data_IF_152288715393
#
_entry.id   IF_152288715393
#
_cell.length_a   1.000
_cell.length_b   1.000
_cell.length_c   1.000
_cell.angle_alpha   90.00
_cell.angle_beta   90.00
_cell.angle_gamma   90.00
#
_symmetry.space_group_name_H-M   'P 1'
#
loop_
_entity.id
_entity.type
_entity.pdbx_description
1 polymer ?
#
# COMPACT_ATOMS: atom_id res chain seq x y z
N UNK A 1 -2.53 27.15 -26.69
CA UNK A 1 -1.16 26.09 -26.30
C UNK A 1 -1.39 25.93 -24.60
N UNK A 2 -1.30 24.48 -24.23
CA UNK A 2 -1.02 24.27 -22.39
C UNK A 2 0.53 24.65 -22.32
N UNK A 3 0.74 25.55 -21.27
CA UNK A 3 1.34 26.06 -20.63
C UNK A 3 2.07 24.86 -20.05
N UNK A 4 3.72 25.22 -20.50
CA UNK A 4 4.84 24.15 -19.56
C UNK A 4 5.07 24.49 -17.88
N UNK A 5 4.53 23.81 -17.02
CA UNK A 5 4.94 24.30 -15.51
C UNK A 5 6.17 23.62 -15.29
N UNK A 6 7.54 23.79 -14.65
CA UNK A 6 8.56 24.04 -14.19
C UNK A 6 8.67 23.46 -12.65
N UNK A 7 8.74 22.33 -11.98
CA UNK A 7 8.96 22.44 -10.65
C UNK A 7 10.32 21.85 -10.22
N UNK A 8 11.10 23.06 -9.19
CA UNK A 8 12.23 22.63 -8.73
C UNK A 8 12.41 22.01 -7.27
N UNK A 9 13.25 20.92 -7.32
CA UNK A 9 13.20 20.37 -6.03
C UNK A 9 14.51 20.11 -5.74
N UNK A 10 14.88 20.68 -4.46
CA UNK A 10 16.51 20.24 -3.57
C UNK A 10 16.77 18.87 -3.42
N UNK A 11 15.83 17.57 -3.28
CA UNK A 11 15.91 16.07 -3.72
C UNK A 11 14.53 15.59 -4.54
N UNK A 12 15.56 14.71 -5.13
CA UNK A 12 14.85 13.88 -6.18
C UNK A 12 14.96 12.71 -5.93
N UNK A 13 13.83 11.84 -5.87
CA UNK A 13 13.85 10.18 -5.52
C UNK A 13 12.42 9.88 -7.08
N UNK A 14 13.18 9.18 -7.85
CA UNK A 14 12.40 8.69 -9.24
C UNK A 14 11.20 7.40 -8.69
N UNK A 15 11.40 6.86 -7.69
CA UNK A 15 10.63 5.56 -7.89
C UNK A 15 11.51 4.33 -8.12
N UNK A 16 12.84 4.67 -9.09
CA UNK A 16 13.17 3.13 -9.28
C UNK A 16 13.81 2.70 -8.61
N UNK A 17 14.47 3.09 -7.56
CA UNK A 17 15.68 2.25 -6.66
C UNK A 17 16.57 2.95 -7.17
N UNK A 18 16.62 3.90 -7.42
CA UNK A 18 17.97 4.85 -8.22
C UNK A 18 18.35 6.10 -7.00
N UNK A 19 19.71 6.44 -6.70
CA UNK A 19 20.29 7.47 -6.02
C UNK A 19 19.20 8.42 -6.08
N UNK A 20 18.90 9.40 -4.62
CA UNK A 20 18.54 10.43 -4.72
C UNK A 20 19.78 11.60 -5.57
N UNK A 21 18.85 12.24 -6.69
CA UNK A 21 19.38 13.26 -7.31
C UNK A 21 18.59 14.56 -6.47
N UNK A 22 20.01 15.65 -6.95
CA UNK A 22 19.79 16.80 -5.97
C UNK A 22 19.70 18.34 -6.73
N UNK A 23 18.94 19.06 -7.04
CA UNK A 23 18.79 20.68 -7.04
C UNK A 23 17.97 19.90 -8.87
N UNK A 24 16.98 19.69 -8.97
CA UNK A 24 16.59 18.89 -10.09
C UNK A 24 15.24 19.98 -9.95
N UNK A 25 15.02 19.71 -11.66
CA UNK A 25 13.70 20.63 -11.73
C UNK A 25 13.26 19.59 -13.15
N UNK A 26 11.69 19.57 -12.66
CA UNK A 26 10.41 18.48 -13.87
C UNK A 26 9.74 19.56 -14.80
N UNK A 27 10.13 19.40 -15.89
CA UNK A 27 8.87 19.85 -16.39
C UNK A 27 7.75 19.55 -17.35
N UNK A 28 6.38 19.79 -16.77
CA UNK A 28 5.43 19.71 -17.00
C UNK A 28 4.74 19.49 -17.75
N UNK A 29 4.17 19.39 -18.85
CA UNK A 29 2.95 19.78 -20.07
C UNK A 29 2.09 18.54 -20.07
N UNK A 30 0.60 19.27 -19.99
CA UNK A 30 -0.33 18.16 -20.65
C UNK A 30 -0.60 16.62 -19.52
N UNK A 31 -0.05 17.23 -18.15
CA UNK A 31 0.01 15.78 -17.41
C UNK A 31 0.65 15.36 -17.70
N UNK A 32 1.95 14.63 -18.17
CA UNK A 32 2.75 14.40 -18.45
C UNK A 32 4.24 14.71 -17.99
N UNK A 33 5.50 14.39 -17.64
CA UNK A 33 6.59 14.57 -17.25
C UNK A 33 7.51 14.94 -19.04
N UNK A 34 7.78 16.24 -19.05
CA UNK A 34 8.52 16.09 -20.50
C UNK A 34 10.14 16.26 -20.27
N UNK A 35 10.67 16.55 -19.34
CA UNK A 35 11.75 16.88 -18.57
C UNK A 35 12.18 17.03 -17.54
N UNK A 36 13.12 15.94 -17.68
CA UNK A 36 14.18 16.43 -16.06
C UNK A 36 15.60 16.76 -15.93
N UNK A 37 15.97 17.54 -15.64
CA UNK A 37 17.52 18.05 -15.30
C UNK A 37 17.47 18.94 -14.40
N UNK A 38 19.24 19.42 -13.97
CA UNK A 38 19.78 20.30 -13.22
C UNK A 38 19.12 21.71 -13.29
N UNK A 39 18.57 22.19 -12.06
CA UNK A 39 17.83 22.86 -11.66
C UNK A 39 18.81 24.20 -12.23
N UNK A 40 20.17 24.30 -12.26
CA UNK A 40 21.10 25.24 -13.01
C UNK A 40 20.57 25.49 -14.43
N UNK A 41 20.23 24.15 -15.19
CA UNK A 41 19.77 24.13 -16.58
C UNK A 41 18.71 24.75 -16.52
N UNK A 42 17.88 24.95 -16.22
CA UNK A 42 16.52 25.38 -15.85
C UNK A 42 16.23 26.40 -17.16
N UNK A 43 15.56 26.15 -18.19
CA UNK A 43 14.95 26.43 -19.43
C UNK A 43 14.04 28.21 -19.09
N UNK A 44 14.77 29.30 -19.54
CA UNK A 44 14.36 30.71 -19.59
C UNK A 44 13.03 30.70 -20.47
N UNK A 45 11.79 30.44 -20.27
CA UNK A 45 10.27 30.31 -20.70
C UNK A 45 9.44 31.64 -20.23
N UNK A 46 9.23 32.78 -21.02
CA UNK A 46 8.72 34.16 -21.01
C UNK A 46 7.28 33.27 -20.65
N UNK A 47 6.89 33.21 -19.46
CA UNK A 47 5.39 33.11 -19.58
C UNK A 47 4.99 31.59 -18.50
N UNK A 48 6.03 30.83 -18.74
CA UNK A 48 6.07 29.55 -17.44
C UNK A 48 5.85 29.81 -16.14
N UNK A 49 5.05 28.86 -15.74
CA UNK A 49 4.51 28.47 -14.00
C UNK A 49 5.61 28.09 -13.47
N UNK A 50 6.98 28.21 -12.50
CA UNK A 50 7.38 27.80 -11.68
C UNK A 50 7.01 27.18 -10.30
N UNK A 51 6.92 26.45 -9.91
CA UNK A 51 6.57 25.83 -8.82
C UNK A 51 8.62 25.62 -8.15
N UNK A 52 8.79 26.47 -6.90
CA UNK A 52 9.90 26.30 -6.27
C UNK A 52 9.74 25.66 -5.03
N UNK A 53 10.64 24.23 -4.87
CA UNK A 53 9.96 23.12 -3.96
C UNK A 53 11.95 23.00 -3.46
N UNK A 54 12.88 24.15 -3.63
CA UNK A 54 14.20 23.84 -3.72
C UNK A 54 14.34 22.82 -1.94
N UNK A 55 13.59 23.79 -1.22
CA UNK A 55 13.54 23.43 0.03
C UNK A 55 13.21 22.19 0.85
N UNK A 56 12.36 20.82 -0.54
CA UNK A 56 11.84 19.86 -0.51
C UNK A 56 12.31 18.72 -1.11
N UNK A 57 12.17 17.60 -0.95
CA UNK A 57 11.80 16.08 -1.29
C UNK A 57 10.62 16.34 -2.14
N UNK A 58 10.76 15.91 -3.66
CA UNK A 58 9.94 15.44 -4.32
C UNK A 58 10.56 13.57 -4.71
N UNK A 59 8.92 13.17 -4.54
CA UNK A 59 9.22 11.74 -4.23
C UNK A 59 7.80 11.16 -5.34
N UNK A 60 7.68 9.85 -5.82
CA UNK A 60 6.48 9.43 -6.57
C UNK A 60 5.65 9.28 -5.80
N UNK A 61 4.00 9.36 -6.10
CA UNK A 61 2.95 9.03 -5.03
C UNK A 61 3.06 7.48 -4.84
N UNK A 62 2.38 7.57 -3.51
CA UNK A 62 2.54 6.09 -2.82
C UNK A 62 1.42 4.59 -3.38
N UNK A 63 1.31 3.72 -3.44
CA UNK A 63 0.55 2.61 -3.49
C UNK A 63 0.58 1.77 -2.97
N UNK A 64 -0.57 1.25 -1.72
CA UNK A 64 -0.98 0.36 -0.66
C UNK A 64 -1.76 -0.89 -1.29
N UNK A 65 -0.65 -1.66 -1.44
CA UNK A 65 -1.07 -3.11 -1.85
C UNK A 65 -1.78 -3.80 -1.11
N UNK A 66 -1.94 -3.58 0.11
CA UNK A 66 -3.64 -4.52 0.34
C UNK A 66 -3.90 -3.55 1.95
N UNK A 67 -5.38 -3.60 1.12
CA UNK A 67 -6.40 -2.46 2.09
C UNK A 67 -7.87 -2.88 2.08
N UNK A 68 -8.86 -2.85 2.93
CA UNK A 68 -10.37 -2.91 3.22
C UNK A 68 -10.60 -1.56 2.84
N UNK A 69 -11.28 -0.82 2.36
CA UNK A 69 -11.91 0.48 2.45
C UNK A 69 -13.17 0.20 3.08
N UNK A 70 -13.82 -0.80 2.86
CA UNK A 70 -15.10 -0.94 3.93
C UNK A 70 -15.04 -1.71 5.20
N UNK A 71 -13.71 -1.81 5.83
CA UNK A 71 -13.57 -1.77 7.35
C UNK A 71 -13.01 -0.94 8.09
N UNK A 72 -13.90 -0.60 9.33
CA UNK A 72 -13.01 0.37 10.14
C UNK A 72 -11.73 -0.40 10.99
N UNK A 73 -10.83 0.25 10.54
CA UNK A 73 -9.10 0.04 11.74
C UNK A 73 -9.69 0.17 13.05
N UNK A 74 -10.98 0.53 13.48
CA UNK A 74 -11.01 0.55 15.47
C UNK A 74 -10.77 -0.04 16.08
N UNK A 75 -9.73 0.04 17.37
CA UNK A 75 -9.46 -0.68 17.80
C UNK A 75 -10.75 -1.25 19.04
N UNK A 76 -11.73 0.06 18.90
CA UNK A 76 -13.01 -0.62 19.91
C UNK A 76 -14.11 -1.72 18.92
N UNK A 77 -14.27 -2.65 19.53
CA UNK A 77 -15.00 -3.57 18.44
C UNK A 77 -16.36 -3.00 18.45
N UNK A 78 -17.23 -2.27 19.02
CA UNK A 78 -18.86 -1.86 18.63
C UNK A 78 -18.24 -0.92 17.68
N UNK A 79 -17.69 -0.13 17.37
CA UNK A 79 -17.56 0.55 16.25
C UNK A 79 -17.17 -0.36 15.09
N UNK A 80 -16.31 -1.47 15.18
CA UNK A 80 -16.40 -2.28 14.08
C UNK A 80 -17.57 -2.88 13.73
N UNK A 81 -18.14 -3.79 14.46
CA UNK A 81 -19.30 -4.42 14.59
C UNK A 81 -20.23 -3.47 13.92
N UNK A 82 -20.83 -2.06 14.44
CA UNK A 82 -21.75 -1.13 13.86
C UNK A 82 -21.02 -0.69 12.12
N UNK A 83 -19.32 -1.13 11.84
CA UNK A 83 -19.17 -0.52 10.61
C UNK A 83 -19.54 -2.12 9.71
N UNK A 84 -19.41 -3.13 10.50
CA UNK A 84 -19.79 -4.36 9.34
C UNK A 84 -21.78 -4.18 9.48
N UNK A 85 -22.55 -4.25 10.22
CA UNK A 85 -23.79 -4.11 9.97
C UNK A 85 -24.36 -2.64 8.88
N UNK A 86 -23.36 -1.78 9.28
CA UNK A 86 -23.86 -0.61 8.09
C UNK A 86 -24.69 -0.39 6.69
N UNK A 87 -25.13 0.03 6.46
CA UNK A 87 -26.17 0.36 5.35
C UNK A 87 -25.00 0.99 3.97
N UNK A 88 -25.57 0.31 2.64
CA UNK A 88 -24.63 0.92 1.68
C UNK A 88 -24.35 2.21 1.87
N UNK A 89 -25.02 3.57 2.03
CA UNK A 89 -25.21 4.72 2.04
C UNK A 89 -23.51 4.74 3.14
N UNK A 90 -23.77 4.30 4.21
CA UNK A 90 -22.77 4.56 5.54
C UNK A 90 -22.09 3.67 4.95
N UNK A 91 -21.32 2.66 4.31
CA UNK A 91 -20.22 2.17 3.78
C UNK A 91 -19.77 3.14 2.42
N UNK A 92 -20.79 3.41 1.76
CA UNK A 92 -20.11 4.65 1.30
C UNK A 92 -19.39 6.05 1.52
N UNK A 93 -20.15 6.52 2.77
CA UNK A 93 -19.19 7.56 3.50
C UNK A 93 -18.11 7.29 3.97
N UNK A 94 -18.04 5.64 4.61
CA UNK A 94 -16.87 5.13 5.53
C UNK A 94 -15.50 5.16 4.48
N UNK A 95 -16.05 4.62 2.93
CA UNK A 95 -14.84 4.44 1.77
C UNK A 95 -14.52 5.69 1.67
N UNK A 96 -15.63 7.01 1.63
CA UNK A 96 -14.92 8.09 1.13
C UNK A 96 -13.76 8.86 1.77
N UNK A 97 -14.27 8.22 3.23
CA UNK A 97 -13.47 8.96 4.30
C UNK A 97 -11.80 8.27 4.07
N UNK A 98 -11.94 7.10 4.21
CA UNK A 98 -10.52 6.12 3.90
C UNK A 98 -9.63 6.06 2.73
N UNK A 99 -10.18 6.90 1.89
CA UNK A 99 -10.33 7.71 0.31
C UNK A 99 -9.11 8.93 0.82
N UNK A 100 -9.95 9.56 1.83
CA UNK A 100 -9.44 10.90 1.72
C UNK A 100 -8.68 10.51 2.96
N UNK A 101 -8.78 9.76 3.90
CA UNK A 101 -7.17 9.27 4.54
C UNK A 101 -5.68 8.92 3.78
N UNK A 102 -6.37 8.61 2.76
CA UNK A 102 -5.28 7.42 2.04
C UNK A 102 -4.41 9.20 1.22
N UNK A 103 -5.10 9.69 0.37
CA UNK A 103 -4.50 10.87 -0.30
C UNK A 103 -3.86 11.71 0.88
N UNK A 104 -4.70 12.40 1.90
CA UNK A 104 -3.83 13.19 2.62
C UNK A 104 -2.19 12.55 3.25
N UNK A 105 -2.46 11.52 3.24
CA UNK A 105 -0.63 11.28 3.43
C UNK A 105 0.13 10.03 2.24
N UNK A 106 -0.86 11.00 1.00
CA UNK A 106 0.12 10.87 -0.41
C UNK A 106 -0.06 9.25 -0.89
N UNK A 107 -0.79 8.57 -0.39
CA UNK A 107 -1.75 7.14 -0.95
C UNK A 107 -2.75 7.54 -2.11
N UNK A 108 -1.93 7.39 -3.85
CA UNK A 108 -2.81 7.66 -4.50
C UNK A 108 -2.67 6.51 -5.08
N UNK A 109 -2.61 5.02 -5.04
CA UNK A 109 -3.07 3.81 -5.41
C UNK A 109 -3.33 3.32 -4.07
N UNK A 110 -4.16 2.16 -4.30
CA UNK A 110 -4.59 1.19 -3.58
C UNK A 110 -5.54 0.18 -4.46
N UNK A 111 -5.09 -1.24 -3.41
CA UNK A 111 -5.30 -2.72 -3.88
C UNK A 111 -6.05 -2.87 -2.60
N UNK A 112 -7.44 -3.20 -3.45
CA UNK A 112 -8.45 -3.53 -2.34
C UNK A 112 -8.83 -5.15 -2.36
N UNK A 113 -9.39 -5.30 -1.08
CA UNK A 113 -9.99 -6.28 -1.18
C UNK A 113 -11.42 -7.03 -0.76
N UNK A 114 -12.00 -5.17 -0.77
CA UNK A 114 -13.45 -5.59 -1.01
C UNK A 114 -14.04 -5.75 -2.21
N UNK A 115 -15.51 -5.69 -2.20
CA UNK A 115 -16.35 -5.66 -3.31
C UNK A 115 -16.92 -4.05 -3.43
N UNK A 116 -16.45 -3.16 -4.10
CA UNK A 116 -16.85 -2.20 -4.48
C UNK A 116 -17.50 -2.08 -5.58
N UNK A 117 -18.29 -3.09 -6.22
CA UNK A 117 -18.92 -2.64 -7.34
C UNK A 117 -20.35 -1.91 -7.44
N UNK A 118 -20.85 -1.99 -6.38
CA UNK A 118 -21.90 -1.14 -5.95
C UNK A 118 -21.78 0.41 -6.16
N UNK A 119 -20.30 0.46 -5.04
CA UNK A 119 -19.85 1.91 -5.23
C UNK A 119 -19.27 2.74 -6.17
N UNK A 120 -18.23 1.97 -6.96
CA UNK A 120 -17.66 2.35 -8.20
C UNK A 120 -18.54 3.48 -8.79
N UNK A 121 -19.25 3.36 -9.09
CA UNK A 121 -20.01 4.79 -10.28
C UNK A 121 -20.32 6.06 -9.36
N UNK A 122 -20.30 5.62 -7.84
CA UNK A 122 -20.54 6.73 -6.86
C UNK A 122 -18.43 7.44 -6.76
N UNK A 123 -18.08 6.63 -7.04
CA UNK A 123 -16.62 7.37 -6.74
C UNK A 123 -16.53 8.00 -7.93
N UNK A 124 -16.03 7.32 -8.95
CA UNK A 124 -15.90 7.86 -10.26
C UNK A 124 -16.58 9.36 -10.60
N UNK A 125 -17.97 9.44 -10.41
CA UNK A 125 -18.91 10.51 -10.75
C UNK A 125 -18.91 11.93 -10.12
N UNK A 126 -18.45 12.03 -9.16
CA UNK A 126 -18.67 13.06 -8.16
C UNK A 126 -17.34 13.72 -7.43
N UNK A 127 -15.68 13.40 -8.08
CA UNK A 127 -15.14 13.27 -7.48
C UNK A 127 -14.18 14.51 -8.56
N UNK A 128 -13.57 16.09 -7.98
CA UNK A 128 -13.24 16.89 -8.66
C UNK A 128 -11.62 16.03 -9.11
N UNK A 129 -11.79 17.26 -10.50
CA UNK A 129 -10.04 16.37 -11.06
C UNK A 129 -8.89 16.68 -9.91
N UNK A 130 -8.50 15.57 -9.87
CA UNK A 130 -7.53 15.64 -8.93
C UNK A 130 -7.25 15.00 -7.66
N UNK A 131 -9.07 14.46 -7.23
CA UNK A 131 -9.25 14.28 -6.00
C UNK A 131 -9.24 12.59 -5.83
N UNK A 132 -9.32 12.09 -6.88
CA UNK A 132 -9.54 10.33 -7.10
C UNK A 132 -7.92 9.99 -6.78
N UNK A 133 -8.23 9.00 -5.99
CA UNK A 133 -7.16 7.92 -5.91
C UNK A 133 -7.18 6.75 -7.08
N UNK A 134 -6.17 6.09 -7.60
CA UNK A 134 -6.41 4.95 -8.01
C UNK A 134 -6.78 3.49 -7.88
N UNK A 135 -8.05 2.90 -7.83
CA UNK A 135 -8.10 1.79 -7.19
C UNK A 135 -8.39 0.52 -7.88
N UNK A 136 -7.76 -0.03 -7.35
CA UNK A 136 -7.71 -2.00 -7.91
C UNK A 136 -8.48 -2.67 -6.83
N UNK A 137 -9.51 -3.16 -7.37
CA UNK A 137 -10.58 -4.36 -6.40
C UNK A 137 -10.33 -5.72 -6.86
N UNK A 138 -10.03 -6.39 -6.07
CA UNK A 138 -10.43 -7.87 -5.53
C UNK A 138 -11.99 -8.29 -6.17
N UNK A 139 -13.10 -7.57 -6.19
CA UNK A 139 -14.30 -7.65 -6.44
C UNK A 139 -14.78 -8.71 -4.83
N UNK A 140 -14.12 -8.64 -4.05
CA UNK A 140 -14.31 -9.71 -2.73
C UNK A 140 -13.01 -10.24 -2.32
N UNK A 141 -12.98 -11.06 -1.75
CA UNK A 141 -12.37 -12.06 -1.24
C UNK A 141 -12.67 -13.67 -1.57
N UNK A 142 -12.21 -14.64 -2.10
CA UNK A 142 -12.54 -15.85 -2.55
C UNK A 142 -11.49 -16.54 -1.44
N UNK A 143 -12.74 -17.28 -1.04
CA UNK A 143 -12.69 -18.21 0.14
C UNK A 143 -13.11 -20.06 -0.07
N UNK A 144 -13.71 -19.75 -1.31
CA UNK A 144 -14.40 -21.21 -1.11
C UNK A 144 -14.71 -21.27 -3.20
N UNK A 145 -14.72 -22.60 -3.68
CA UNK A 145 -14.61 -22.54 -5.58
C UNK A 145 -16.05 -22.30 -5.84
N UNK A 146 -16.73 -21.94 -4.57
CA UNK A 146 -17.99 -21.32 -5.11
C UNK A 146 -18.06 -19.86 -5.12
N UNK A 147 -17.70 -19.46 -4.71
CA UNK A 147 -16.86 -17.59 -4.76
C UNK A 147 -16.52 -17.50 -5.87
N UNK A 148 -15.26 -18.70 -6.51
CA UNK A 148 -14.66 -18.42 -7.95
C UNK A 148 -15.59 -18.47 -8.63
N UNK A 149 -16.92 -19.80 -8.74
CA UNK A 149 -17.73 -19.98 -9.88
C UNK A 149 -18.60 -18.70 -10.00
N UNK A 150 -19.37 -18.22 -8.83
CA UNK A 150 -19.63 -16.66 -8.24
C UNK A 150 -18.91 -15.52 -8.92
N UNK A 151 -17.60 -16.02 -8.12
CA UNK A 151 -16.77 -14.70 -8.13
C UNK A 151 -16.11 -14.13 -9.83
N UNK A 152 -16.85 -14.46 -10.46
CA UNK A 152 -16.13 -13.46 -11.71
C UNK A 152 -17.11 -12.04 -11.46
N UNK A 153 -16.95 -11.76 -10.57
CA UNK A 153 -17.26 -9.91 -10.59
C UNK A 153 -17.08 -9.20 -11.66
N UNK A 154 -17.80 -9.22 -12.86
CA UNK A 154 -17.47 -8.16 -14.08
C UNK A 154 -16.59 -7.37 -13.57
N UNK A 155 -16.28 -6.53 -13.04
CA UNK A 155 -15.45 -5.31 -12.32
C UNK A 155 -14.31 -5.58 -11.99
N UNK A 156 -13.76 -7.27 -11.53
CA UNK A 156 -12.97 -7.29 -10.41
C UNK A 156 -11.67 -6.72 -11.15
N UNK A 157 -10.46 -5.91 -10.94
CA UNK A 157 -9.43 -5.71 -11.51
C UNK A 157 -8.31 -6.55 -11.33
N UNK A 158 -7.95 -7.73 -10.42
CA UNK A 158 -7.33 -8.75 -9.90
C UNK A 158 -7.91 -10.04 -9.18
N UNK A 159 -7.44 -11.21 -8.53
CA UNK A 159 -8.00 -12.45 -8.32
C UNK A 159 -7.29 -11.68 -6.91
N UNK A 160 -7.87 -11.65 -5.52
CA UNK A 160 -7.46 -12.14 -3.89
C UNK A 160 -8.05 -13.87 -3.11
N UNK A 161 -7.70 -14.53 -3.03
CA UNK A 161 -7.61 -15.85 -2.32
C UNK A 161 -6.95 -15.86 -0.81
N UNK A 162 -8.07 -15.91 0.00
CA UNK A 162 -7.76 -15.88 1.03
C UNK A 162 -7.45 -17.92 1.10
N UNK A 163 -6.10 -18.43 1.28
CA UNK A 163 -5.40 -19.54 1.43
C UNK A 163 -5.70 -20.52 2.92
N UNK A 164 -4.67 -19.61 3.48
CA UNK A 164 -4.41 -20.18 4.90
C UNK A 164 -4.79 -19.06 6.18
N UNK A 165 -5.80 -17.53 5.74
CA UNK A 165 -6.20 -17.33 6.36
C UNK A 165 -5.44 -16.06 6.79
N UNK A 166 -5.84 -15.28 7.62
CA UNK A 166 -4.59 -14.47 8.32
C UNK A 166 -4.24 -14.34 9.72
N UNK A 167 -2.94 -13.78 9.64
CA UNK A 167 -1.91 -14.65 10.70
C UNK A 167 -2.07 -14.00 12.30
N UNK A 168 -3.46 -12.88 12.22
CA UNK A 168 -4.61 -12.63 13.51
C UNK A 168 -5.67 -13.45 13.59
N UNK A 169 -5.74 -14.24 13.07
CA UNK A 169 -7.00 -15.18 12.66
C UNK A 169 -6.44 -16.56 13.89
N UNK A 170 -6.85 -16.21 14.94
CA UNK A 170 -6.75 -17.11 16.15
C UNK A 170 -7.53 -18.28 16.50
N UNK A 171 -9.00 -18.53 15.72
CA UNK A 171 -9.96 -19.40 15.56
C UNK A 171 -10.54 -19.54 14.53
N UNK A 172 -9.81 -19.67 13.48
CA UNK A 172 -10.80 -20.71 12.14
C UNK A 172 -10.48 -21.42 11.76
N UNK A 173 -11.72 -22.14 12.37
CA UNK A 173 -12.06 -23.68 11.21
C UNK A 173 -13.02 -23.14 10.35
N UNK A 174 -12.24 -22.37 9.72
CA UNK A 174 -13.04 -21.90 8.41
C UNK A 174 -12.85 -23.38 7.04
N UNK A 175 -13.85 -23.74 6.40
CA UNK A 175 -13.47 -24.31 5.72
C UNK A 175 -12.57 -23.87 4.44
N UNK A 176 -10.89 -24.49 4.67
CA UNK A 176 -9.80 -23.53 3.63
C UNK A 176 -9.88 -24.50 2.66
N UNK A 177 -9.61 -23.68 1.87
CA UNK A 177 -9.30 -24.22 0.19
C UNK A 177 -8.12 -25.06 0.10
N UNK A 178 -8.67 -26.51 -0.44
CA UNK A 178 -7.48 -27.30 -0.24
C UNK A 178 -6.36 -27.03 -1.41
N UNK A 179 -5.96 -27.25 -1.92
CA UNK A 179 -4.48 -27.49 -2.99
C UNK A 179 -5.46 -27.53 -4.32
N UNK A 180 -6.33 -28.80 -4.17
CA UNK A 180 -7.01 -28.45 -5.93
C UNK A 180 -7.73 -27.81 -5.90
N UNK A 181 -8.57 -27.42 -5.16
CA UNK A 181 -9.37 -25.94 -5.44
C UNK A 181 -8.52 -24.95 -5.75
N UNK A 182 -7.68 -24.58 -4.70
CA UNK A 182 -6.84 -23.28 -5.07
C UNK A 182 -6.10 -23.24 -6.93
N UNK A 183 -6.02 -24.82 -7.07
CA UNK A 183 -5.43 -24.98 -8.50
C UNK A 183 -6.48 -24.29 -9.27
N UNK A 184 -7.97 -25.08 -9.15
CA UNK A 184 -9.04 -24.93 -10.05
C UNK A 184 -8.79 -23.30 -10.16
N UNK A 185 -8.78 -22.76 -8.81
CA UNK A 185 -9.22 -21.12 -9.09
C UNK A 185 -8.30 -20.43 -9.92
N UNK A 186 -6.94 -20.90 -9.48
CA UNK A 186 -6.20 -19.90 -10.24
C UNK A 186 -6.02 -20.61 -11.85
N UNK A 187 -6.21 -21.71 -12.31
CA UNK A 187 -6.43 -21.92 -13.73
C UNK A 187 -7.63 -21.23 -14.52
N UNK A 188 -8.58 -20.98 -13.47
CA UNK A 188 -10.24 -20.49 -14.63
C UNK A 188 -9.80 -18.71 -13.81
N UNK A 189 -9.18 -17.41 -13.86
CA UNK A 189 -8.75 -16.38 -13.50
C UNK A 189 -8.96 -15.63 -14.62
N UNK A 190 -8.91 -16.06 -15.78
CA UNK A 190 -9.03 -15.42 -16.83
C UNK A 190 -8.44 -13.82 -17.48
N UNK A 191 -7.25 -14.76 -17.32
CA UNK A 191 -5.43 -13.50 -17.18
C UNK A 191 -6.10 -12.70 -16.11
N UNK A 192 -6.39 -12.46 -15.32
CA UNK A 192 -6.39 -11.68 -14.03
C UNK A 192 -4.80 -12.08 -13.35
N UNK A 193 -4.25 -11.02 -12.56
CA UNK A 193 -3.08 -11.03 -11.48
C UNK A 193 -3.97 -12.03 -10.20
N UNK A 194 -3.68 -12.63 -9.81
CA UNK A 194 -3.77 -13.82 -8.85
C UNK A 194 -2.76 -13.38 -7.19
N UNK A 195 -3.36 -12.74 -6.43
CA UNK A 195 -2.77 -12.57 -4.98
C UNK A 195 -3.08 -13.45 -4.09
N UNK A 196 -2.21 -14.47 -3.48
CA UNK A 196 -2.69 -15.32 -2.40
C UNK A 196 -1.96 -15.29 -1.34
N UNK A 197 -3.47 -14.99 0.21
CA UNK A 197 -2.98 -14.57 1.32
C UNK A 197 -2.43 -16.51 1.74
N UNK A 198 -1.09 -16.78 1.73
CA UNK A 198 -0.69 -17.66 2.04
C UNK A 198 0.30 -17.74 3.67
N UNK A 199 0.15 -18.37 4.41
CA UNK A 199 1.19 -18.07 5.78
C UNK A 199 1.50 -19.74 5.77
N UNK A 200 3.13 -20.37 6.28
CA UNK A 200 3.57 -21.19 6.38
C UNK A 200 4.45 -21.72 5.43
N UNK A 201 5.21 -22.60 5.38
CA UNK A 201 6.29 -23.45 4.43
C UNK A 201 5.40 -24.08 2.96
N UNK A 202 4.37 -24.98 3.61
CA UNK A 202 3.71 -25.74 3.11
C UNK A 202 2.49 -24.88 1.91
N UNK A 203 2.03 -24.02 2.70
CA UNK A 203 0.80 -23.20 2.16
C UNK A 203 1.39 -22.05 0.94
N UNK A 204 2.58 -21.42 1.70
CA UNK A 204 3.33 -20.86 0.28
C UNK A 204 3.68 -21.93 -0.65
N UNK A 205 4.68 -22.88 -0.58
CA UNK A 205 5.41 -24.02 -1.53
C UNK A 205 3.52 -24.07 -2.45
N UNK A 206 2.63 -24.70 -1.98
CA UNK A 206 1.21 -25.17 -2.74
C UNK A 206 0.53 -23.91 -3.34
N UNK A 207 0.89 -22.72 -3.26
CA UNK A 207 0.27 -21.52 -3.68
C UNK A 207 0.83 -21.10 -5.13
N UNK A 208 2.79 -21.06 -4.82
CA UNK A 208 3.65 -21.42 -6.01
C UNK A 208 3.40 -22.16 -6.95
N UNK A 209 3.39 -23.53 -6.36
CA UNK A 209 3.17 -24.53 -7.49
C UNK A 209 1.91 -24.19 -8.40
N UNK A 210 0.37 -23.84 -7.35
CA UNK A 210 -0.56 -23.32 -8.40
C UNK A 210 -0.36 -22.40 -9.10
N UNK A 211 0.73 -21.72 -9.14
CA UNK A 211 0.87 -20.60 -10.46
C UNK A 211 0.56 -19.29 -10.09
N UNK A 212 0.40 -18.80 -8.48
CA UNK A 212 -0.12 -17.54 -7.84
C UNK A 212 0.61 -16.36 -8.46
N UNK A 213 0.53 -15.16 -9.02
CA UNK A 213 1.05 -13.91 -9.37
C UNK A 213 1.59 -13.51 -8.10
N UNK A 214 1.32 -13.28 -7.24
CA UNK A 214 1.65 -12.59 -5.36
C UNK A 214 1.57 -13.75 -4.45
N UNK A 215 2.12 -13.20 -3.67
CA UNK A 215 2.07 -13.59 -2.50
C UNK A 215 1.85 -12.90 -0.95
N UNK A 216 0.53 -12.17 -0.61
CA UNK A 216 0.50 -11.89 0.48
C UNK A 216 0.74 -12.47 1.69
N UNK A 217 1.38 -12.02 2.78
CA UNK A 217 1.61 -12.04 4.25
C UNK A 217 2.68 -12.95 3.96
N UNK A 218 2.29 -14.26 4.20
CA UNK A 218 4.11 -15.28 3.81
C UNK A 218 4.83 -15.12 5.06
N UNK A 219 3.82 -15.48 6.41
CA UNK A 219 4.54 -15.41 7.53
C UNK A 219 5.25 -17.21 7.43
N UNK A 220 6.67 -17.29 8.34
CA UNK A 220 7.35 -18.50 8.23
C UNK A 220 7.09 -19.32 7.16
N UNK A 221 7.51 -18.77 5.78
CA UNK A 221 7.00 -19.17 4.96
C UNK A 221 8.74 -20.18 4.27
N UNK A 222 9.77 -19.56 4.73
CA UNK A 222 11.21 -20.28 4.35
C UNK A 222 11.77 -20.01 3.23
N UNK A 223 12.65 -20.38 3.41
CA UNK A 223 13.86 -19.58 2.33
C UNK A 223 13.99 -20.35 0.74
N UNK A 224 13.25 -21.20 1.05
CA UNK A 224 13.00 -22.59 -0.12
C UNK A 224 12.14 -21.48 -1.09
N UNK A 225 10.60 -21.28 -0.74
CA UNK A 225 9.69 -20.46 -0.89
C UNK A 225 10.21 -19.31 -1.52
N UNK A 226 11.16 -18.52 -0.69
CA UNK A 226 11.49 -17.30 -0.89
C UNK A 226 12.79 -17.02 -2.50
N UNK A 227 13.29 -18.27 -2.38
CA UNK A 227 13.93 -18.79 -3.55
C UNK A 227 13.30 -18.99 -4.79
N UNK A 228 12.17 -19.43 -4.76
CA UNK A 228 11.30 -20.30 -5.70
C UNK A 228 10.49 -18.96 -6.30
N UNK A 229 10.18 -17.79 -5.49
CA UNK A 229 9.36 -16.61 -5.71
C UNK A 229 10.16 -15.47 -6.36
N UNK A 230 11.51 -15.73 -6.08
CA UNK A 230 12.45 -15.01 -7.06
C UNK A 230 12.68 -15.22 -8.81
N UNK A 231 12.79 -16.87 -8.43
CA UNK A 231 12.92 -17.56 -10.23
C UNK A 231 11.65 -17.65 -10.59
N UNK A 232 10.29 -17.68 -10.29
CA UNK A 232 8.99 -17.33 -10.82
C UNK A 232 8.72 -15.80 -10.86
N UNK A 233 9.35 -15.10 -10.71
CA UNK A 233 9.49 -13.50 -10.82
C UNK A 233 8.04 -13.47 -9.63
N UNK A 234 7.23 -13.85 -9.08
CA UNK A 234 6.34 -13.84 -8.31
C UNK A 234 6.55 -12.64 -6.49
N UNK A 235 5.58 -11.57 -7.03
CA UNK A 235 5.28 -10.23 -5.92
C UNK A 235 5.52 -11.10 -4.61
N UNK A 236 6.12 -10.47 -3.77
CA UNK A 236 5.81 -10.57 -1.89
C UNK A 236 5.20 -9.04 -1.88
N UNK A 237 4.05 -9.35 -1.08
CA UNK A 237 3.18 -8.40 -0.11
C UNK A 237 3.19 -8.66 1.49
N UNK A 238 4.67 -7.97 2.16
CA UNK A 238 4.74 -9.12 3.66
C UNK A 238 3.79 -8.77 4.47
N UNK A 239 3.53 -7.39 4.46
CA UNK A 239 2.71 -6.87 5.28
C UNK A 239 3.24 -6.98 6.94
N UNK A 240 4.40 -6.71 7.12
CA UNK A 240 5.28 -7.07 8.46
C UNK A 240 4.41 -6.00 9.57
N UNK A 241 3.77 -5.10 9.09
CA UNK A 241 2.79 -4.38 10.40
C UNK A 241 2.30 -4.62 11.36
N UNK A 242 1.45 -5.88 10.59
CA UNK A 242 0.04 -6.61 11.25
C UNK A 242 1.12 -7.58 12.12
N UNK A 243 2.16 -8.02 12.47
CA UNK A 243 3.10 -8.79 13.17
C UNK A 243 3.20 -7.37 14.25
N UNK A 244 3.78 -6.25 13.90
CA UNK A 244 4.57 -5.23 15.25
C UNK A 244 3.11 -4.81 15.28
N UNK A 245 2.19 -4.66 14.79
CA UNK A 245 0.53 -4.61 15.25
C UNK A 245 0.17 -5.24 16.31
N UNK A 246 0.45 -6.64 16.09
CA UNK A 246 -0.26 -7.48 17.07
C UNK A 246 0.52 -7.56 18.43
N UNK A 247 2.36 -7.56 18.10
CA UNK A 247 3.11 -6.95 19.44
C UNK A 247 2.78 -5.71 20.16
N UNK A 248 2.72 -4.49 19.23
CA UNK A 248 1.99 -3.84 20.40
C UNK A 248 1.16 -4.01 21.47
N UNK A 249 -0.31 -4.50 20.87
CA UNK A 249 -1.34 -4.63 21.07
C UNK A 249 -1.33 -6.25 22.34
N UNK A 250 -0.69 -7.30 22.21
CA UNK A 250 0.30 -7.95 23.23
C UNK A 250 0.88 -7.24 24.79
N UNK A 251 1.30 -6.22 24.47
CA UNK A 251 2.31 -5.88 25.59
C UNK A 251 1.44 -5.21 26.88
N UNK A 252 2.07 -5.84 28.17
CA UNK A 252 1.22 -5.31 29.43
C UNK A 252 1.42 -3.72 29.66
N UNK A 253 2.28 -3.27 29.04
CA UNK A 253 2.48 -1.80 29.61
C UNK A 253 1.46 -1.09 28.34
N UNK A 254 0.40 -0.61 28.45
CA UNK A 254 -0.54 0.73 27.57
C UNK A 254 0.12 1.43 27.55
N UNK A 255 1.35 1.76 27.41
CA UNK A 255 2.02 2.92 27.01
C UNK A 255 2.51 2.87 25.39
N UNK A 256 1.14 3.36 24.94
CA UNK A 256 1.46 3.54 23.48
C UNK A 256 2.32 4.81 23.05
N UNK A 257 3.54 4.23 22.76
CA UNK A 257 4.60 5.52 22.81
C UNK A 257 5.17 5.88 21.18
N UNK A 258 3.18 6.15 20.69
CA UNK A 258 3.78 6.67 19.55
C UNK A 258 2.96 7.74 18.87
N UNK A 259 2.78 9.00 18.67
CA UNK A 259 1.88 10.20 18.04
C UNK A 259 1.01 9.38 16.83
N UNK A 260 1.16 8.36 16.48
CA UNK A 260 0.32 8.12 15.47
C UNK A 260 -0.22 6.62 15.68
N UNK A 261 0.33 5.88 16.30
CA UNK A 261 -1.12 4.82 17.04
C UNK A 261 -1.81 5.62 18.15
N UNK A 262 -2.51 5.73 17.57
CA UNK A 262 -3.83 5.97 19.61
C UNK A 262 -4.35 4.59 19.30
N UNK A 263 -3.46 3.61 19.94
CA UNK A 263 -3.93 2.45 20.31
C UNK A 263 -4.83 2.60 21.48
N UNK A 264 -5.95 2.37 21.77
CA UNK A 264 -6.66 1.84 23.19
C UNK A 264 -6.42 0.49 22.79
N UNK A 265 -6.01 0.03 23.96
CA UNK A 265 -5.71 -1.42 24.36
C UNK A 265 -6.86 -1.46 25.18
N UNK A 266 -7.79 -2.27 24.84
CA UNK A 266 -8.55 -2.69 25.70
C UNK A 266 -8.51 -2.93 26.80
N UNK A 267 -8.75 -2.86 28.28
CA UNK A 267 -8.31 -3.62 29.75
C UNK A 267 -8.83 -4.59 29.83
N UNK A 268 -7.66 -5.63 29.41
CA UNK A 268 -8.16 -7.65 29.50
C UNK A 268 -6.53 -7.78 29.35
N UNK A 269 -6.73 -8.46 30.02
CA UNK A 269 -5.79 -9.51 30.65
C UNK A 269 -4.85 -9.93 29.06
N UNK A 270 -3.35 -9.83 29.20
CA UNK A 270 -2.67 -10.10 28.34
C UNK A 270 -2.89 -11.78 28.15
N UNK A 271 -2.89 -12.15 27.22
CA UNK A 271 -3.08 -13.42 27.02
C UNK A 271 -1.68 -14.38 26.83
N UNK A 272 -1.42 -14.84 28.03
CA UNK A 272 0.44 -15.10 28.56
C UNK A 272 0.72 -16.13 27.00
N UNK A 273 1.46 -15.42 26.08
CA UNK A 273 2.33 -16.40 25.47
C UNK A 273 1.82 -15.62 24.18
N UNK A 274 0.90 -14.23 23.64
CA UNK A 274 0.66 -13.46 22.65
C UNK A 274 1.98 -12.81 22.59
N UNK A 275 2.51 -12.13 23.41
CA UNK A 275 3.61 -11.28 22.89
C UNK A 275 4.91 -12.17 22.56
N UNK A 276 5.48 -13.59 23.11
CA UNK A 276 6.35 -14.14 22.42
C UNK A 276 5.83 -14.49 20.96
N UNK A 277 4.87 -14.97 21.00
CA UNK A 277 4.13 -15.40 19.46
C UNK A 277 4.84 -14.09 18.66
N UNK A 278 4.07 -13.24 18.46
CA UNK A 278 4.44 -11.77 17.79
C UNK A 278 5.16 -10.88 17.99
N UNK A 279 6.35 -10.75 19.17
CA UNK A 279 7.43 -10.89 18.81
C UNK A 279 8.39 -12.31 17.64
N UNK A 280 8.08 -12.95 17.98
CA UNK A 280 8.78 -13.89 17.12
C UNK A 280 7.81 -14.07 15.54
N UNK A 281 6.77 -13.87 15.00
CA UNK A 281 6.52 -13.57 14.18
C UNK A 281 6.94 -12.16 13.68
N UNK A 282 7.32 -10.83 13.86
CA UNK A 282 7.85 -9.61 13.67
C UNK A 282 9.51 -9.93 13.53
N UNK A 283 10.04 -10.97 13.99
CA UNK A 283 11.40 -11.15 14.35
C UNK A 283 11.99 -11.89 12.72
N UNK A 284 11.03 -13.00 12.67
CA UNK A 284 11.03 -13.92 11.48
C UNK A 284 10.27 -12.99 9.63
N UNK A 285 9.59 -12.37 10.01
CA UNK A 285 8.84 -11.66 9.57
C UNK A 285 10.57 -10.61 8.78
N UNK A 286 11.18 -9.87 9.63
CA UNK A 286 11.75 -8.75 9.15
C UNK A 286 13.18 -9.67 8.73
N UNK A 287 13.26 -10.75 9.26
CA UNK A 287 14.54 -11.48 8.80
C UNK A 287 14.50 -11.87 7.41
N UNK A 288 13.01 -13.42 6.81
CA UNK A 288 12.26 -13.14 5.48
C UNK A 288 12.93 -12.04 4.37
N UNK A 289 12.86 -10.96 4.79
CA UNK A 289 12.17 -9.90 4.24
C UNK A 289 14.01 -8.97 3.72
N UNK A 290 14.43 -9.32 4.55
CA UNK A 290 16.53 -9.40 4.35
C UNK A 290 16.71 -10.19 3.57
N UNK A 291 15.93 -11.22 3.43
CA UNK A 291 16.68 -12.22 2.80
C UNK A 291 15.81 -12.26 1.60
N UNK A 292 14.59 -12.02 1.49
CA UNK A 292 13.76 -11.75 -0.03
C UNK A 292 14.90 -10.35 -0.64
N UNK A 293 15.37 -9.15 -0.11
CA UNK A 293 16.37 -8.36 -1.02
C UNK A 293 17.24 -8.95 -1.24
N UNK A 294 17.63 -9.78 -0.71
CA UNK A 294 19.54 -10.70 -1.25
C UNK A 294 18.83 -11.27 -2.45
N UNK A 295 17.73 -11.95 -2.34
CA UNK A 295 17.79 -13.19 -3.49
C UNK A 295 17.20 -12.31 -4.50
N UNK A 296 17.10 -11.23 -4.09
CA UNK A 296 16.18 -10.08 -5.09
C UNK A 296 14.44 -10.60 -6.03
N UNK A 297 14.05 -11.22 -4.39
CA UNK A 297 12.38 -11.43 -4.50
C UNK A 297 11.90 -9.84 -4.70
N UNK A 298 10.98 -9.83 -5.40
CA UNK A 298 10.26 -8.41 -5.91
C UNK A 298 9.52 -8.03 -4.58
N UNK A 299 9.35 -7.20 -3.99
CA UNK A 299 8.40 -6.99 -2.57
C UNK A 299 7.28 -5.79 -2.96
N UNK A 300 6.70 -5.37 -2.03
CA UNK A 300 5.27 -4.82 -2.25
C UNK A 300 4.97 -4.06 -0.85
N UNK A 301 5.18 -2.70 -0.71
CA UNK A 301 4.27 -2.62 0.48
C UNK A 301 2.65 -2.80 0.59
N UNK A 302 2.30 -2.98 1.53
CA UNK A 302 0.85 -3.34 1.56
C UNK A 302 0.65 -3.56 3.00
N UNK A 303 0.26 -2.74 3.53
CA UNK A 303 -0.53 -2.03 4.92
C UNK A 303 -1.01 -2.92 5.73
N UNK A 304 -2.25 -3.50 5.16
CA UNK A 304 -3.55 -4.23 5.62
C UNK A 304 -4.61 -3.09 6.33
N UNK A 305 -4.27 -1.54 5.88
CA UNK A 305 -5.43 -1.26 6.20
C UNK A 305 -6.77 -1.50 6.38
N UNK A 306 -7.78 -1.40 7.38
CA UNK A 306 -8.67 -1.59 7.65
C UNK A 306 -8.83 -2.97 8.56
N UNK A 307 -7.82 -3.58 8.87
CA UNK A 307 -7.69 -4.53 10.13
C UNK A 307 -7.39 -3.72 11.10
N UNK A 308 -7.67 -4.21 12.26
CA UNK A 308 -7.60 -3.56 13.89
C UNK A 308 -6.36 -2.89 13.96
N UNK A 309 -6.54 -1.63 14.19
CA UNK A 309 -5.09 -0.49 14.52
C UNK A 309 -4.24 -0.36 13.47
N UNK A 310 -4.46 -0.71 12.21
CA UNK A 310 -3.85 0.08 11.19
C UNK A 310 -4.50 0.95 10.01
N UNK A 311 -4.58 1.86 10.21
CA UNK A 311 -4.50 2.97 9.83
C UNK A 311 -4.81 3.23 8.25
N UNK A 312 -5.84 4.15 7.66
CA UNK A 312 -5.23 4.15 6.06
C UNK A 312 -4.19 5.15 5.65
N UNK A 313 -3.67 5.09 4.91
CA UNK A 313 -2.58 5.71 4.42
C UNK A 313 -1.30 6.25 5.79
N UNK A 314 -1.99 6.43 7.11
CA UNK A 314 -1.00 7.09 7.90
C UNK A 314 -0.26 5.34 8.10
N UNK A 315 -0.25 4.39 7.82
CA UNK A 315 0.41 2.82 8.26
C UNK A 315 1.20 2.64 6.73
N UNK A 316 1.38 3.43 6.09
CA UNK A 316 2.27 3.55 5.08
C UNK A 316 4.15 3.59 5.75
N UNK A 317 4.17 5.01 6.04
CA UNK A 317 5.19 4.98 6.87
C UNK A 317 5.31 4.46 8.01
N UNK A 318 4.85 3.29 8.59
CA UNK A 318 5.47 2.75 9.29
C UNK A 318 5.82 1.15 8.73
N UNK A 319 4.75 0.58 7.39
CA UNK A 319 5.24 -0.40 6.92
C UNK A 319 6.75 -0.27 6.27
N UNK A 320 6.70 1.07 5.45
CA UNK A 320 8.62 1.60 4.89
C UNK A 320 9.36 1.54 6.04
N UNK A 321 9.34 1.95 7.48
CA UNK A 321 10.01 1.91 8.03
C UNK A 321 10.74 0.40 8.31
N UNK A 322 9.79 -0.42 8.71
CA UNK A 322 10.10 -1.98 8.78
C UNK A 322 10.96 -2.61 7.41
N UNK A 323 10.71 -2.20 6.12
CA UNK A 323 11.20 -2.37 5.45
C UNK A 323 13.09 -1.88 5.18
N UNK A 324 12.95 -0.20 5.81
CA UNK A 324 14.58 -0.12 6.05
C UNK A 324 14.82 -0.73 7.06
N UNK A 325 14.27 -0.93 8.36
CA UNK A 325 14.70 -2.03 9.31
C UNK A 325 14.92 -3.25 9.10
N UNK A 326 14.66 -3.87 7.90
CA UNK A 326 14.97 -5.04 6.92
C UNK A 326 16.15 -5.02 6.09
N UNK A 327 16.57 -4.09 6.30
CA UNK A 327 18.07 -3.41 5.62
C UNK A 327 17.51 -2.87 4.26
N UNK A 328 16.35 -2.31 3.61
CA UNK A 328 16.36 -1.78 2.37
C UNK A 328 16.58 -0.27 2.40
N UNK A 329 17.71 -0.02 1.35
CA UNK A 329 17.65 1.74 1.40
C UNK A 329 16.56 2.29 1.38
N UNK A 330 16.53 3.76 1.44
CA UNK A 330 15.43 4.93 1.27
C UNK A 330 14.61 4.12 0.00
N UNK A 331 15.48 4.65 -1.01
CA UNK A 331 15.69 4.69 -2.48
C UNK A 331 14.65 3.20 -2.72
N UNK A 332 15.20 2.33 -2.34
CA UNK A 332 14.41 0.53 -2.23
C UNK A 332 12.76 0.88 -1.50
N UNK A 333 12.88 1.11 -0.32
CA UNK A 333 11.46 0.99 0.10
C UNK A 333 10.17 2.08 -0.72
N UNK A 334 11.48 3.07 -1.26
CA UNK A 334 10.10 4.07 -1.99
C UNK A 334 9.72 3.26 -3.27
N UNK A 335 10.58 2.66 -3.92
CA UNK A 335 10.40 1.68 -5.21
C UNK A 335 9.34 0.64 -4.54
N UNK A 336 9.09 -0.08 -3.71
CA UNK A 336 8.61 -1.19 -3.14
C UNK A 336 7.25 -0.35 -3.04
N UNK A 337 7.24 0.70 -2.22
CA UNK A 337 6.19 1.62 -1.71
C UNK A 337 5.58 2.29 -2.90
N UNK A 338 5.66 2.08 -4.23
CA UNK A 338 5.56 3.01 -5.21
C UNK A 338 5.58 1.87 -6.87
N UNK A 339 6.70 2.21 -7.84
CA UNK A 339 6.37 1.34 -8.79
C UNK A 339 6.41 -0.30 -8.61
N UNK A 340 6.55 -0.95 -7.60
CA UNK A 340 6.60 -2.36 -7.75
C UNK A 340 5.28 -2.70 -7.17
N UNK A 341 4.41 -1.94 -7.00
CA UNK A 341 2.71 -2.16 -6.37
C UNK A 341 1.99 -1.38 -7.62
N UNK A 342 2.31 -0.15 -8.24
CA UNK A 342 1.81 0.63 -9.41
C UNK A 342 1.89 -0.58 -10.97
N UNK A 343 3.42 -1.05 -10.59
CA UNK A 343 3.35 -2.07 -12.02
C UNK A 343 2.46 -3.53 -11.58
N UNK A 344 2.09 -4.06 -10.69
CA UNK A 344 1.99 -5.32 -10.58
C UNK A 344 0.42 -5.40 -10.65
N UNK A 345 -0.32 -4.08 -10.34
CA UNK A 345 -1.20 -3.60 -10.60
C UNK A 345 -2.13 -2.85 -11.66
N UNK A 346 -1.10 -2.89 -12.69
CA UNK A 346 -1.49 -1.68 -13.75
C UNK A 346 -2.37 -0.38 -13.65
N UNK A 347 -1.22 0.50 -12.66
CA UNK A 347 -1.60 1.66 -12.09
C UNK A 347 -0.88 2.51 -12.72
N UNK A 348 -1.23 2.79 -14.25
CA UNK A 348 0.02 3.19 -14.91
C UNK A 348 0.19 4.92 -15.27
N UNK A 349 -0.73 5.87 -13.73
CA UNK A 349 -0.84 6.85 -13.55
C UNK A 349 0.44 6.96 -12.37
N UNK A 350 0.78 5.93 -11.50
CA UNK A 350 1.63 5.81 -10.71
C UNK A 350 3.16 5.67 -10.52
N UNK A 351 3.86 5.30 -9.93
CA UNK A 351 4.76 4.53 -10.24
C UNK A 351 6.22 5.32 -10.12
N UNK A 352 6.92 5.11 -10.93
CA UNK A 352 8.27 6.09 -11.81
C UNK A 352 8.23 7.47 -11.95
N UNK A 353 8.87 8.36 -11.24
CA UNK A 353 8.82 9.30 -12.04
C UNK A 353 9.62 10.20 -13.22
N UNK A 354 9.43 9.45 -14.32
CA UNK A 354 10.42 9.43 -15.47
C UNK A 354 9.80 10.45 -16.44
N UNK A 355 10.68 10.73 -17.88
CA UNK A 355 10.10 11.40 -18.88
C UNK A 355 9.11 10.53 -19.15
N UNK A 356 7.69 10.97 -20.02
CA UNK A 356 6.78 10.84 -20.63
C UNK A 356 5.80 10.13 -19.56
N UNK A 357 5.94 9.69 -18.30
CA UNK A 357 4.74 9.29 -17.11
C UNK A 357 3.93 10.17 -16.85
N UNK A 358 2.78 10.06 -16.03
CA UNK A 358 2.37 11.05 -15.30
C UNK A 358 2.92 11.66 -14.33
N UNK A 359 2.82 12.94 -14.00
CA UNK A 359 3.04 14.08 -13.10
C UNK A 359 2.49 13.85 -11.96
N UNK A 360 2.09 12.47 -10.75
CA UNK A 360 1.95 12.58 -9.86
C UNK A 360 2.57 11.53 -8.86
N UNK A 361 3.07 13.00 -8.00
CA UNK A 361 4.16 13.02 -6.89
C UNK A 361 4.09 13.84 -6.01
N UNK A 362 4.66 13.49 -4.66
CA UNK A 362 4.52 13.88 -3.33
C UNK A 362 5.83 15.05 -2.97
N UNK A 363 5.34 15.90 -2.40
CA UNK A 363 6.54 17.30 -1.94
C UNK A 363 6.64 16.91 -0.30
N UNK A 364 7.30 17.11 -0.04
CA UNK A 364 7.74 16.87 1.73
C UNK A 364 9.30 17.92 2.12
N UNK A 365 9.14 18.47 3.01
CA UNK A 365 9.64 19.50 3.60
C UNK A 365 11.34 18.83 4.33
N UNK A 366 12.34 19.49 3.34
CA UNK A 366 13.41 18.72 4.55
C UNK A 366 14.52 18.07 3.76
N UNK A 367 14.85 17.09 4.31
CA UNK A 367 16.09 15.74 3.02
C UNK A 367 15.80 14.78 3.14
N UNK A 368 16.11 13.83 2.03
CA UNK A 368 15.86 12.71 2.24
C UNK A 368 15.85 11.86 3.23
N UNK A 369 17.36 12.34 4.26
CA UNK A 369 17.67 11.75 5.34
C UNK A 369 16.21 11.45 6.33
N UNK A 370 15.21 12.64 6.81
CA UNK A 370 14.38 12.49 7.13
C UNK A 370 13.19 11.88 6.91
N UNK A 371 13.09 10.75 5.12
CA UNK A 371 12.16 9.83 4.83
C UNK A 371 12.50 8.57 5.58
N UNK A 372 11.41 7.74 5.84
CA UNK A 372 10.12 8.29 5.43
C UNK A 372 9.27 8.77 6.48
N UNK A 373 9.89 9.56 7.69
CA UNK A 373 9.16 10.00 8.44
C UNK A 373 8.36 11.51 8.77
N UNK A 374 9.22 12.20 7.16
CA UNK A 374 8.63 13.33 6.87
C UNK A 374 7.76 13.04 6.24
N UNK A 375 6.46 11.75 5.24
CA UNK A 375 6.17 11.43 4.83
C UNK A 375 4.46 12.09 5.44
N UNK A 376 4.39 11.55 7.06
CA UNK A 376 3.25 11.82 8.01
C UNK A 376 3.01 13.50 7.58
N UNK A 377 3.83 14.82 7.43
CA UNK A 377 3.86 16.16 7.22
C UNK A 377 4.18 16.22 5.67
N UNK A 378 3.59 16.05 4.70
CA UNK A 378 3.52 16.09 3.10
C UNK A 378 3.37 18.18 3.13
N UNK A 379 4.23 18.67 2.10
CA UNK A 379 3.91 19.91 1.51
C UNK A 379 3.47 20.11 0.71
N UNK A 380 2.67 19.33 -0.11
CA UNK A 380 1.95 19.07 -1.35
C UNK A 380 1.68 17.65 -1.53
N UNK A 381 0.94 17.39 -2.51
CA UNK A 381 0.64 16.56 -3.76
C UNK A 381 0.15 17.00 -5.11
N UNK A 382 0.76 16.62 -6.06
CA UNK A 382 0.73 16.75 -7.21
C UNK A 382 0.01 15.61 -7.71
N UNK A 383 -1.01 16.25 -8.79
CA UNK A 383 -1.83 14.53 -9.05
C UNK A 383 -1.46 14.93 -10.40
N UNK A 384 -1.49 14.06 -11.45
CA UNK A 384 -1.59 14.81 -12.86
C UNK A 384 -0.98 16.17 -13.28
N UNK A 385 0.16 16.45 -13.25
CA UNK A 385 1.21 17.83 -12.86
C UNK A 385 0.38 19.13 -12.29
N UNK A 386 -0.90 19.08 -11.75
CA UNK A 386 -1.22 19.82 -10.73
C UNK A 386 -1.25 19.83 -9.42
N UNK A 387 -1.57 20.81 -8.34
CA UNK A 387 -1.80 20.87 -6.91
C UNK A 387 -2.93 19.95 -6.73
N UNK A 388 -2.99 19.16 -6.18
CA UNK A 388 -4.62 18.44 -5.25
C UNK A 388 -5.07 19.63 -4.59
N UNK A 389 -6.36 19.88 -5.19
CA UNK A 389 -7.31 20.51 -4.61
C UNK A 389 -7.77 20.14 -2.99
N UNK A 390 -7.43 19.15 -2.52
CA UNK A 390 -8.26 18.18 -1.81
C UNK A 390 -7.57 17.96 -1.01
N UNK A 391 -6.34 18.51 -0.85
CA UNK A 391 -4.64 18.04 -0.14
C UNK A 391 -5.00 19.46 1.10
N UNK A 392 -5.56 18.34 2.20
CA UNK A 392 -4.80 20.11 3.14
C UNK A 392 -3.50 19.46 4.17
N UNK A 393 -2.98 20.29 4.61
CA UNK A 393 -1.57 20.18 5.23
C UNK A 393 -1.91 19.48 6.72
N UNK A 394 -3.07 19.67 7.34
CA UNK A 394 -3.75 19.15 8.65
C UNK A 394 -4.78 18.45 8.58
N UNK A 395 -4.86 17.91 7.88
CA UNK A 395 -6.63 16.89 7.69
C UNK A 395 -7.06 17.34 9.32
N UNK A 396 -8.14 17.67 9.47
CA UNK A 396 -9.07 17.13 10.81
C UNK A 396 -9.28 15.73 10.61
N UNK A 397 -8.51 15.03 11.72
CA UNK A 397 -9.40 13.60 12.39
C UNK A 397 -10.63 13.70 12.91
N UNK A 398 -11.74 13.32 12.26
CA UNK A 398 -12.69 12.98 12.88
C UNK A 398 -12.86 11.81 13.50
N UNK A 399 -12.64 11.68 14.70
CA UNK A 399 -12.69 10.54 15.55
C UNK A 399 -14.42 9.68 15.30
#
# INVERSE_FOLDING_TARGET
>A
MSETRFIVAGSFIDGSGADVRRNVFLAVKDTIITAIGSAADLPRHDGATIDDFSHCVILPALVDCSVSLMRSPSVDCQVRLTAEEADLAEKAAMVERHISYCHAYGVQGVAVSDDLTDLRDRYQQGLAPGSSIDIRSSGGLCRSCQDSAAGHHPGADFLKIDYSGNIEDEEAPYLRLNQEDLGRILLHRGGRKAVVVANGRQQVAEALAAGCDAIEQGYAMGEDNLRKMAEQDVLWIPSVLRAKNGLDGAGASGDVCCRFSQRYVAPGKPNSGAEAFWKKMLTEQLTQLRLARTLGVKTAVGTGAGSVGILHGESMVEEMKLFIKAGYSLEEAIRCASENGAGFFGMEKLGTLIVGRKATFLITRGTAQQLPRKLSYLEGIYVEGAPSGNYRKNPVKTV
#
